data_IF_422336503306
#
_entry.id   IF_422336503306
#
_cell.length_a   1.000
_cell.length_b   1.000
_cell.length_c   1.000
_cell.angle_alpha   90.00
_cell.angle_beta   90.00
_cell.angle_gamma   90.00
#
_symmetry.space_group_name_H-M   'P 1'
#
loop_
_entity.id
_entity.type
_entity.pdbx_description
1 polymer ?
#
# COMPACT_ATOMS: atom_id res chain seq x y z
N UNK A 1 -33.39 -5.89 14.85
CA UNK A 1 -32.18 -6.50 14.28
C UNK A 1 -31.20 -5.60 13.32
N UNK A 2 -30.44 -5.00 14.10
CA UNK A 2 -29.55 -3.87 13.50
C UNK A 2 -28.18 -4.47 13.98
N UNK A 3 -28.02 -5.38 13.17
CA UNK A 3 -26.35 -5.95 12.66
C UNK A 3 -26.08 -6.60 11.80
N UNK A 4 -25.02 -6.31 11.23
CA UNK A 4 -24.09 -7.01 9.93
C UNK A 4 -24.75 -6.37 8.57
N UNK A 5 -25.05 -5.09 8.70
CA UNK A 5 -24.08 -4.04 7.59
C UNK A 5 -23.85 -2.94 8.19
N UNK A 6 -22.51 -3.33 8.41
CA UNK A 6 -21.33 -2.01 8.88
C UNK A 6 -21.51 -0.80 8.47
N UNK A 7 -21.94 -0.18 9.29
CA UNK A 7 -22.39 1.49 9.37
C UNK A 7 -21.71 2.05 8.11
N UNK A 8 -22.36 2.12 6.63
CA UNK A 8 -21.63 2.32 5.39
C UNK A 8 -22.28 3.65 5.05
N UNK A 9 -23.26 4.13 5.77
CA UNK A 9 -23.64 5.45 5.60
C UNK A 9 -23.76 6.25 6.78
N UNK A 10 -23.02 6.09 7.82
CA UNK A 10 -23.03 6.95 8.70
C UNK A 10 -22.38 8.02 8.51
N UNK A 11 -22.42 8.98 8.69
CA UNK A 11 -22.00 10.66 8.68
C UNK A 11 -20.14 10.16 8.64
N UNK A 12 -19.61 9.95 9.77
CA UNK A 12 -18.33 9.82 9.68
C UNK A 12 -18.01 8.71 8.93
N UNK A 13 -18.29 7.57 8.31
CA UNK A 13 -17.86 6.79 7.11
C UNK A 13 -17.44 7.56 6.06
N UNK A 14 -19.31 8.29 5.67
CA UNK A 14 -18.78 8.97 4.13
C UNK A 14 -18.11 10.16 4.67
N UNK A 15 -17.73 11.00 5.52
CA UNK A 15 -16.78 11.75 6.10
C UNK A 15 -15.52 11.45 5.62
N UNK A 16 -14.76 10.49 6.24
CA UNK A 16 -13.58 9.46 5.94
C UNK A 16 -13.48 9.09 4.74
N UNK A 17 -14.17 8.55 3.79
CA UNK A 17 -14.07 8.49 2.60
C UNK A 17 -14.35 9.52 1.72
N UNK A 18 -15.17 10.63 1.90
CA UNK A 18 -14.42 11.87 1.49
C UNK A 18 -13.03 12.43 1.60
N UNK A 19 -12.70 12.17 2.61
CA UNK A 19 -11.19 12.86 2.93
C UNK A 19 -10.37 11.97 2.06
N UNK A 20 -10.08 10.69 2.17
CA UNK A 20 -9.87 9.56 1.55
C UNK A 20 -9.42 9.61 0.05
N UNK A 21 -10.86 9.70 -0.65
CA UNK A 21 -11.21 10.34 -2.07
C UNK A 21 -10.04 11.29 -1.92
N UNK A 22 -10.28 12.35 -1.57
CA UNK A 22 -9.39 13.73 -1.79
C UNK A 22 -7.90 13.40 -1.96
N UNK A 23 -7.74 12.88 -0.87
CA UNK A 23 -6.31 12.47 -0.51
C UNK A 23 -5.61 11.64 -1.88
N UNK A 24 -6.54 10.93 -2.22
CA UNK A 24 -6.19 10.20 -3.55
C UNK A 24 -6.23 10.55 -4.87
N UNK A 25 -7.25 11.46 -4.98
CA UNK A 25 -7.35 12.45 -6.60
C UNK A 25 -6.15 13.62 -6.15
N UNK A 26 -5.78 13.58 -5.09
CA UNK A 26 -4.54 14.95 -4.90
C UNK A 26 -3.50 14.02 -5.09
N UNK A 27 -3.00 12.94 -4.84
CA UNK A 27 -1.76 12.30 -5.15
C UNK A 27 -1.68 11.83 -6.62
N UNK A 28 -3.07 11.54 -7.31
CA UNK A 28 -2.96 11.09 -8.98
C UNK A 28 -2.29 12.01 -9.86
N UNK A 29 -3.45 13.74 -8.83
CA UNK A 29 -3.27 14.93 -9.53
C UNK A 29 -1.76 15.77 -9.53
N UNK A 30 -1.47 15.37 -8.64
CA UNK A 30 0.31 15.77 -8.71
C UNK A 30 1.26 14.84 -9.09
N UNK A 31 0.66 13.18 -9.50
CA UNK A 31 1.57 12.46 -10.38
C UNK A 31 2.18 12.93 -11.48
N UNK A 32 3.14 13.14 -12.10
CA UNK A 32 3.40 13.80 -13.50
C UNK A 32 2.83 12.89 -14.34
N UNK A 33 2.58 11.38 -14.56
CA UNK A 33 2.19 10.34 -15.24
C UNK A 33 0.82 10.80 -15.27
N UNK A 34 0.15 10.22 -14.50
CA UNK A 34 -1.06 9.56 -14.08
C UNK A 34 -2.11 10.85 -14.01
N UNK A 35 -1.79 12.18 -13.43
CA UNK A 35 -2.72 13.14 -13.84
C UNK A 35 -2.77 13.59 -15.26
N UNK A 36 -2.01 13.21 -16.46
CA UNK A 36 -2.14 13.62 -17.76
C UNK A 36 -3.15 12.63 -18.68
N UNK A 37 -3.07 11.16 -17.57
CA UNK A 37 -3.79 10.18 -18.73
C UNK A 37 -5.27 10.90 -19.03
N UNK A 38 -5.74 10.39 -20.38
CA UNK A 38 -6.92 10.81 -20.76
C UNK A 38 -8.22 9.61 -19.90
N UNK A 39 -7.93 8.72 -18.68
CA UNK A 39 -8.46 8.18 -17.83
C UNK A 39 -9.48 8.86 -16.76
N UNK A 40 -7.96 9.54 -16.25
CA UNK A 40 -7.94 10.52 -14.84
C UNK A 40 -8.64 11.87 -15.38
N UNK A 41 -8.60 13.22 -16.44
CA UNK A 41 -8.83 14.12 -17.45
C UNK A 41 -10.40 13.88 -17.55
N UNK A 42 -10.97 12.37 -18.33
CA UNK A 42 -12.39 12.11 -18.47
C UNK A 42 -12.84 11.83 -16.90
N UNK A 43 -12.36 11.07 -15.63
CA UNK A 43 -12.85 11.22 -14.46
C UNK A 43 -13.32 12.50 -14.09
N UNK A 44 -12.85 13.11 -14.10
CA UNK A 44 -13.19 14.54 -13.63
C UNK A 44 -13.95 15.20 -14.22
N UNK A 45 -13.91 15.39 -15.85
CA UNK A 45 -14.53 16.25 -16.49
C UNK A 45 -15.63 16.20 -17.28
N UNK A 46 -15.71 14.47 -17.41
CA UNK A 46 -16.87 14.22 -18.46
C UNK A 46 -18.02 13.85 -17.53
N UNK A 47 -19.19 14.46 -18.22
CA UNK A 47 -20.67 14.15 -17.89
C UNK A 47 -21.10 13.05 -17.59
N UNK A 48 -20.45 12.18 -19.09
CA UNK A 48 -20.68 10.63 -19.30
C UNK A 48 -19.95 9.81 -18.71
N UNK A 49 -19.57 9.50 -17.33
CA UNK A 49 -18.46 8.93 -16.91
C UNK A 49 -18.43 7.76 -17.61
N UNK A 50 -19.93 6.92 -16.85
CA UNK A 50 -19.81 5.64 -17.36
C UNK A 50 -19.95 5.24 -19.05
N UNK A 51 -19.98 5.93 -19.69
CA UNK A 51 -20.11 5.57 -20.94
C UNK A 51 -18.45 5.63 -21.17
N UNK A 52 -17.53 6.75 -20.99
CA UNK A 52 -16.27 6.62 -21.24
C UNK A 52 -16.03 5.50 -20.72
N UNK A 53 -16.04 5.09 -19.29
CA UNK A 53 -15.50 3.63 -18.77
C UNK A 53 -16.06 2.19 -19.14
N UNK A 54 -17.31 1.97 -20.10
CA UNK A 54 -17.71 0.76 -20.95
C UNK A 54 -16.55 0.71 -21.93
N UNK A 55 -16.50 2.07 -22.66
CA UNK A 55 -15.56 2.18 -23.97
C UNK A 55 -14.11 1.85 -23.46
N UNK A 56 -13.54 2.28 -22.96
CA UNK A 56 -12.38 1.85 -21.73
C UNK A 56 -11.63 0.39 -22.21
N UNK A 57 -12.70 0.19 -21.03
CA UNK A 57 -12.95 -1.49 -20.71
C UNK A 57 -12.60 -2.41 -22.08
N UNK A 58 -13.81 -1.88 -23.09
CA UNK A 58 -14.04 -2.98 -24.41
C UNK A 58 -13.10 -2.62 -25.04
N UNK A 59 -11.81 -1.52 -25.65
CA UNK A 59 -11.18 -1.22 -25.73
C UNK A 59 -9.28 -2.25 -25.51
N UNK A 60 -9.47 -2.50 -23.61
CA UNK A 60 -8.62 -2.70 -23.23
C UNK A 60 -8.62 -4.54 -23.51
N UNK A 61 -10.05 -5.09 -23.48
CA UNK A 61 -9.69 -6.51 -23.88
C UNK A 61 -9.65 -6.93 -25.04
N UNK A 62 -9.75 -6.20 -26.05
CA UNK A 62 -9.54 -6.63 -27.89
C UNK A 62 -8.12 -6.45 -28.01
N UNK A 63 -6.90 -5.51 -26.79
CA UNK A 63 -5.73 -5.40 -27.38
C UNK A 63 -4.94 -6.61 -26.50
N UNK A 64 -5.52 -6.97 -25.44
CA UNK A 64 -4.88 -8.20 -24.90
C UNK A 64 -4.64 -9.55 -25.45
N UNK A 65 -5.66 -9.99 -25.87
CA UNK A 65 -5.91 -10.84 -27.06
C UNK A 65 -4.72 -11.02 -27.70
N UNK A 66 -3.56 -10.48 -28.48
CA UNK A 66 -2.96 -10.48 -29.37
C UNK A 66 -1.42 -11.02 -28.75
N UNK A 67 -1.49 -10.96 -27.81
CA UNK A 67 0.41 -11.42 -27.33
C UNK A 67 0.21 -12.27 -25.86
N UNK A 68 -0.61 -12.17 -25.08
CA UNK A 68 -0.72 -12.45 -23.98
C UNK A 68 -1.06 -14.02 -23.35
N UNK A 69 -1.93 -15.51 -24.70
CA UNK A 69 -2.36 -16.09 -24.18
C UNK A 69 -1.29 -17.54 -23.87
N UNK A 70 -0.26 -17.04 -24.35
CA UNK A 70 0.76 -18.21 -24.03
C UNK A 70 1.29 -17.88 -22.47
N UNK A 71 1.53 -16.39 -22.07
CA UNK A 71 2.41 -15.79 -20.97
C UNK A 71 1.28 -16.46 -19.37
N UNK A 72 0.24 -16.01 -20.42
CA UNK A 72 -1.04 -15.92 -18.66
C UNK A 72 -1.11 -17.65 -18.70
N UNK A 73 -1.03 -18.32 -18.80
CA UNK A 73 -1.16 -20.18 -19.16
C UNK A 73 0.19 -20.38 -18.35
N UNK A 74 0.96 -19.97 -18.76
CA UNK A 74 2.68 -19.53 -17.84
C UNK A 74 2.29 -19.47 -16.31
N UNK A 75 1.89 -17.63 -16.17
CA UNK A 75 1.95 -16.99 -15.07
C UNK A 75 1.16 -17.60 -14.29
N UNK A 76 -0.13 -18.32 -14.43
CA UNK A 76 -1.22 -18.97 -13.77
C UNK A 76 -0.96 -20.44 -13.13
N UNK A 77 0.25 -20.97 -13.40
CA UNK A 77 0.82 -21.79 -13.00
C UNK A 77 2.09 -21.55 -12.38
N UNK A 78 2.83 -20.52 -12.56
CA UNK A 78 4.06 -19.94 -11.47
C UNK A 78 3.30 -18.78 -10.40
N UNK A 79 2.21 -18.61 -10.34
CA UNK A 79 1.54 -17.98 -9.12
C UNK A 79 1.36 -19.13 -7.96
N UNK A 80 1.74 -20.22 -8.35
CA UNK A 80 1.86 -21.24 -7.12
C UNK A 80 3.08 -21.84 -6.47
N UNK A 81 4.36 -21.01 -7.14
CA UNK A 81 5.82 -21.24 -6.81
C UNK A 81 6.01 -20.39 -6.11
N UNK A 82 6.26 -20.34 -4.79
CA UNK A 82 7.21 -19.36 -3.97
C UNK A 82 8.68 -19.54 -4.12
N UNK A 83 9.24 -19.23 -5.70
CA UNK A 83 10.51 -18.91 -5.84
C UNK A 83 10.60 -17.61 -5.55
N UNK A 84 12.13 -17.42 -4.96
CA UNK A 84 12.52 -16.78 -4.26
C UNK A 84 13.97 -16.48 -5.42
N UNK A 85 13.48 -14.83 -5.94
CA UNK A 85 14.74 -13.97 -6.87
C UNK A 85 15.92 -14.96 -6.62
N UNK A 86 16.72 -15.24 -7.52
CA UNK A 86 17.64 -16.17 -7.02
C UNK A 86 19.07 -14.72 -7.73
N UNK A 87 18.87 -13.65 -8.16
CA UNK A 87 19.68 -12.38 -7.90
C UNK A 87 18.83 -11.30 -7.80
N UNK A 88 18.53 -10.94 -6.20
CA UNK A 88 17.94 -9.68 -5.83
C UNK A 88 18.91 -8.53 -5.86
N UNK A 89 18.10 -7.76 -6.89
CA UNK A 89 19.59 -6.11 -7.24
C UNK A 89 19.08 -5.78 -5.57
N UNK A 90 19.68 -5.32 -5.10
CA UNK A 90 20.29 -4.92 -3.81
C UNK A 90 19.47 -3.13 -3.92
N UNK A 91 19.49 -2.51 -4.99
CA UNK A 91 18.74 -1.14 -4.88
C UNK A 91 17.23 -1.20 -4.27
N UNK A 92 16.61 -2.56 -5.15
CA UNK A 92 14.98 -2.90 -4.38
C UNK A 92 15.05 -3.37 -3.37
N UNK A 93 15.99 -4.36 -2.84
CA UNK A 93 16.10 -4.69 -1.42
C UNK A 93 16.33 -3.47 -0.21
N UNK A 94 17.08 -2.39 -0.96
CA UNK A 94 17.06 -1.10 0.26
C UNK A 94 15.48 -0.38 -0.08
N UNK A 95 14.96 -0.39 -1.04
CA UNK A 95 13.86 0.36 -1.18
C UNK A 95 12.92 -0.38 -0.34
N UNK A 96 12.82 -1.62 -0.28
CA UNK A 96 11.85 -2.81 0.13
C UNK A 96 11.95 -2.62 2.10
N UNK A 97 13.16 -2.44 2.47
CA UNK A 97 13.35 -2.96 3.98
C UNK A 97 12.79 -0.87 4.51
N UNK A 98 13.56 -0.01 3.19
CA UNK A 98 12.89 1.41 4.11
C UNK A 98 11.61 1.47 3.76
N UNK A 99 10.47 0.82 2.65
CA UNK A 99 9.35 0.92 3.20
C UNK A 99 8.68 0.13 4.18
N UNK A 100 8.60 -1.27 4.49
CA UNK A 100 8.91 -1.83 5.76
C UNK A 100 8.67 -1.24 6.97
N UNK A 101 10.21 -0.62 7.25
CA UNK A 101 10.05 -0.26 8.24
C UNK A 101 9.44 1.51 8.67
N UNK A 102 9.62 2.00 7.25
CA UNK A 102 8.10 3.34 7.00
C UNK A 102 6.56 2.63 7.51
N UNK A 103 6.44 1.54 7.07
CA UNK A 103 5.41 0.66 7.34
C UNK A 103 4.66 0.39 8.90
N UNK A 104 6.12 -0.17 9.69
CA UNK A 104 6.12 -0.17 10.91
C UNK A 104 6.06 1.00 11.81
N UNK A 105 6.35 1.87 11.28
CA UNK A 105 6.59 3.17 12.23
C UNK A 105 5.46 4.06 12.14
N UNK A 106 4.73 3.76 10.93
CA UNK A 106 3.40 4.19 10.63
C UNK A 106 2.38 3.42 11.45
N UNK A 107 2.15 2.28 11.43
CA UNK A 107 1.60 1.26 12.23
C UNK A 107 1.73 1.24 13.65
N UNK A 108 2.87 1.77 14.16
CA UNK A 108 3.01 2.38 15.82
C UNK A 108 2.42 3.58 15.96
N UNK A 109 2.41 4.52 14.86
CA UNK A 109 1.46 5.85 15.03
C UNK A 109 0.63 5.88 15.65
N UNK A 110 -0.02 5.03 14.29
CA UNK A 110 -1.59 4.59 14.45
C UNK A 110 -2.51 4.31 15.90
N UNK A 111 -1.09 3.17 16.58
CA UNK A 111 -1.63 3.00 18.02
C UNK A 111 -1.33 3.98 18.74
N UNK A 112 0.17 4.55 18.56
CA UNK A 112 -0.08 5.42 19.75
C UNK A 112 -1.72 6.65 19.31
N UNK A 113 -1.62 6.94 18.64
CA UNK A 113 -2.94 7.81 18.35
C UNK A 113 -3.84 7.47 18.75
N UNK A 114 -4.35 6.54 18.21
CA UNK A 114 -5.69 5.51 18.63
C UNK A 114 -5.74 5.25 20.57
N UNK A 115 -4.62 5.22 21.04
CA UNK A 115 -4.68 5.52 22.49
C UNK A 115 -4.63 6.77 23.12
N UNK A 116 -3.91 7.80 22.05
CA UNK A 116 -3.88 9.11 22.51
C UNK A 116 -5.42 10.06 22.64
N UNK A 117 -6.52 9.17 21.41
CA UNK A 117 -7.57 9.59 20.96
C UNK A 117 -8.58 9.01 22.58
N UNK A 118 -8.38 7.92 22.93
CA UNK A 118 -9.03 7.28 23.96
C UNK A 118 -8.56 8.28 25.46
N UNK A 119 -7.41 8.46 25.60
CA UNK A 119 -6.65 9.14 26.50
C UNK A 119 -7.65 10.60 26.96
N UNK A 120 -8.07 11.12 25.95
CA UNK A 120 -8.09 12.32 25.73
C UNK A 120 -9.78 12.30 25.69
N UNK A 121 -10.53 11.40 25.62
CA UNK A 121 -11.57 11.37 25.75
C UNK A 121 -11.92 11.28 27.42
N UNK A 122 -10.65 10.35 27.92
CA UNK A 122 -10.65 10.17 29.32
C UNK A 122 -10.65 11.36 30.04
N UNK A 123 -9.66 11.76 29.66
CA UNK A 123 -9.47 13.31 30.34
C UNK A 123 -10.57 13.77 30.27
N UNK A 124 -11.26 14.62 29.17
CA UNK A 124 -12.40 15.43 28.88
C UNK A 124 -13.41 14.85 30.15
N UNK A 125 -13.91 12.89 30.10
CA UNK A 125 -15.22 13.04 30.94
C UNK A 125 -14.27 13.21 32.90
N UNK A 126 -13.03 13.17 32.75
CA UNK A 126 -12.84 13.56 34.53
C UNK A 126 -12.65 15.07 34.96
N UNK A 127 -12.51 16.03 33.51
CA UNK A 127 -13.11 17.16 34.11
C UNK A 127 -14.44 17.54 34.05
N UNK A 128 -15.48 17.11 33.25
CA UNK A 128 -16.91 17.15 33.65
C UNK A 128 -16.64 16.77 34.96
N UNK A 129 -16.83 15.05 35.29
CA UNK A 129 -16.76 14.53 36.72
C UNK A 129 -16.23 15.75 38.04
N UNK A 130 -15.36 16.25 37.81
CA UNK A 130 -14.77 17.41 38.45
C UNK A 130 -15.47 18.67 38.30
N UNK A 131 -15.65 19.07 37.16
CA UNK A 131 -17.21 20.43 37.61
C UNK A 131 -18.35 20.06 37.69
N UNK A 132 -18.86 18.64 38.04
CA UNK A 132 -19.98 18.34 38.79
C UNK A 132 -19.84 18.40 39.91
N UNK A 133 -18.41 17.90 40.68
CA UNK A 133 -18.24 17.93 41.99
C UNK A 133 -17.92 19.01 42.91
N UNK A 134 -17.38 19.99 42.50
CA UNK A 134 -17.17 21.58 42.60
C UNK A 134 -18.72 22.43 42.51
N UNK A 135 -19.37 21.21 41.50
CA UNK A 135 -21.20 22.51 41.48
C UNK A 135 -21.54 21.90 42.54
N UNK A 136 -21.69 20.59 43.00
CA UNK A 136 -22.13 20.43 44.67
C UNK A 136 -21.29 20.46 45.48
N UNK A 137 -20.32 21.04 45.47
CA UNK A 137 -19.50 22.02 46.90
C UNK A 137 -20.18 23.60 46.53
N UNK A 138 -20.35 24.17 45.65
CA UNK A 138 -20.82 25.19 45.28
C UNK A 138 -22.31 25.46 45.98
N UNK A 139 -22.89 24.36 46.18
CA UNK A 139 -24.27 24.22 46.84
C UNK A 139 -24.49 24.22 48.52
N UNK A 140 -23.06 23.26 48.85
CA UNK A 140 -23.46 23.57 49.97
C UNK A 140 -22.86 24.74 51.01
N UNK A 141 -21.33 25.40 50.24
CA UNK A 141 -20.61 26.12 50.58
C UNK A 141 -21.35 27.65 50.52
N UNK A 142 -21.28 28.01 52.40
CA UNK A 142 -21.69 29.87 51.56
C UNK A 142 -20.80 30.90 51.88
N UNK A 143 -21.10 31.85 50.86
CA UNK A 143 -19.76 32.85 50.94
C UNK A 143 -18.76 32.61 49.75
N UNK A 144 -18.33 31.50 49.01
CA UNK A 144 -17.46 31.11 47.79
C UNK A 144 -18.65 30.21 46.54
N UNK A 145 -19.81 30.44 46.89
CA UNK A 145 -20.95 29.92 45.63
C UNK A 145 -20.26 30.35 44.60
N UNK A 146 -19.98 31.17 44.25
CA UNK A 146 -20.11 32.41 43.01
C UNK A 146 -18.07 31.83 42.36
N UNK A 147 -17.55 32.40 43.07
CA UNK A 147 -16.21 31.38 42.99
C UNK A 147 -15.98 30.13 42.33
N UNK A 148 -16.59 29.29 43.45
CA UNK A 148 -16.89 27.73 42.87
C UNK A 148 -17.33 27.57 41.26
N UNK A 149 -18.61 28.13 41.39
CA UNK A 149 -19.61 28.01 39.91
C UNK A 149 -18.82 28.77 39.00
N UNK A 150 -17.97 29.91 38.67
CA UNK A 150 -16.89 29.59 38.14
C UNK A 150 -15.87 28.50 37.31
N UNK A 151 -15.33 28.23 38.87
CA UNK A 151 -14.03 27.47 38.68
C UNK A 151 -14.57 26.34 37.79
N UNK A 152 -16.08 25.79 38.14
CA UNK A 152 -16.80 24.52 37.69
C UNK A 152 -16.91 24.88 35.80
N UNK A 153 -17.68 25.78 35.55
CA UNK A 153 -17.76 26.58 34.59
C UNK A 153 -16.33 26.17 33.59
N UNK A 154 -15.46 26.75 34.04
CA UNK A 154 -13.74 26.56 33.38
C UNK A 154 -13.35 25.10 33.11
N UNK A 155 -14.21 24.10 34.29
CA UNK A 155 -13.36 22.91 34.06
C UNK A 155 -14.42 22.05 32.79
N UNK A 156 -15.68 22.86 32.62
CA UNK A 156 -16.15 22.28 31.48
C UNK A 156 -15.67 22.65 30.06
N UNK A 157 -15.46 24.43 30.00
CA UNK A 157 -14.80 24.59 29.13
C UNK A 157 -13.34 23.28 28.69
N UNK A 158 -12.82 23.17 29.69
CA UNK A 158 -11.70 22.55 29.41
C UNK A 158 -11.74 21.19 29.19
N UNK A 159 -12.86 20.07 29.43
CA UNK A 159 -13.22 19.27 28.55
C UNK A 159 -13.59 19.43 27.77
N UNK A 160 -14.66 20.48 26.93
CA UNK A 160 -14.91 20.52 26.08
C UNK A 160 -13.93 21.16 24.88
N UNK A 161 -12.83 21.45 25.13
CA UNK A 161 -11.60 21.94 24.08
C UNK A 161 -10.71 20.90 24.32
N UNK A 162 -10.83 19.63 25.19
CA UNK A 162 -9.62 18.74 24.97
C UNK A 162 -10.36 17.83 23.98
N UNK A 163 -11.65 17.83 24.11
CA UNK A 163 -12.11 17.12 23.53
C UNK A 163 -12.87 17.74 21.74
N UNK A 164 -12.53 19.01 21.28
CA UNK A 164 -12.76 19.41 20.44
C UNK A 164 -11.46 19.30 19.51
N UNK A 165 -9.85 19.29 20.68
CA UNK A 165 -8.66 19.01 20.08
C UNK A 165 -8.41 17.74 19.44
N UNK A 166 -9.28 16.74 20.32
CA UNK A 166 -9.11 15.08 19.91
C UNK A 166 -10.10 15.03 18.73
N UNK A 167 -11.06 15.78 18.32
CA UNK A 167 -11.91 15.52 17.00
C UNK A 167 -11.17 16.14 15.51
N UNK A 168 -10.36 17.22 16.42
CA UNK A 168 -10.19 18.15 14.94
C UNK A 168 -8.42 17.82 14.55
N UNK A 169 -7.85 17.71 15.48
CA UNK A 169 -6.46 17.26 15.31
C UNK A 169 -6.10 15.38 15.21
N UNK A 170 -6.20 14.76 16.47
CA UNK A 170 -5.73 13.77 16.62
C UNK A 170 -6.47 12.33 15.60
N UNK A 171 -7.57 12.90 15.21
CA UNK A 171 -8.45 12.34 14.52
C UNK A 171 -7.92 12.35 13.00
N UNK A 172 -8.08 13.58 12.83
CA UNK A 172 -7.47 14.01 11.13
C UNK A 172 -5.97 13.40 10.99
N UNK A 173 -5.11 13.28 11.92
CA UNK A 173 -3.83 12.69 12.11
C UNK A 173 -4.41 11.34 11.97
N UNK A 174 -5.01 10.79 12.69
CA UNK A 174 -5.26 9.16 12.07
C UNK A 174 -5.28 8.89 11.15
N UNK A 175 -6.33 9.54 10.33
CA UNK A 175 -6.68 9.10 8.87
C UNK A 175 -5.66 9.51 7.66
N UNK A 176 -5.20 10.36 8.58
CA UNK A 176 -3.63 10.38 7.33
C UNK A 176 -2.87 9.61 7.10
N UNK A 177 -2.91 9.07 8.60
CA UNK A 177 -1.65 7.80 8.87
C UNK A 177 -2.13 6.92 8.05
N UNK A 178 -3.31 6.28 8.13
CA UNK A 178 -4.13 5.12 7.90
C UNK A 178 -4.02 5.48 6.49
N UNK A 179 -4.49 6.26 5.78
CA UNK A 179 -4.35 7.16 3.98
C UNK A 179 -2.72 6.57 3.35
N UNK A 180 -1.97 7.17 4.32
CA UNK A 180 -0.26 7.23 4.19
C UNK A 180 0.26 5.39 4.11
N UNK A 181 -0.69 4.55 5.21
CA UNK A 181 -0.34 3.18 4.89
C UNK A 181 -1.04 2.45 3.70
N UNK A 182 -1.83 3.12 3.30
CA UNK A 182 -2.90 2.53 2.32
C UNK A 182 -1.63 3.04 0.89
N UNK A 183 -1.10 4.12 1.14
CA UNK A 183 -0.13 4.42 -0.32
C UNK A 183 1.30 3.70 -0.36
N UNK A 184 1.50 3.15 0.63
CA UNK A 184 3.01 2.67 1.27
C UNK A 184 2.44 0.93 0.41
N UNK A 185 1.08 0.42 0.86
CA UNK A 185 0.70 -0.73 0.08
C UNK A 185 0.59 -0.98 -1.28
N UNK A 186 0.31 0.67 -1.69
CA UNK A 186 0.24 0.48 -3.08
C UNK A 186 1.03 0.34 -3.91
N UNK A 187 2.67 1.08 -3.09
CA UNK A 187 3.87 1.14 -3.87
C UNK A 187 4.66 0.06 -3.88
N UNK A 188 3.98 -0.96 -2.22
CA UNK A 188 4.47 -2.34 -2.86
C UNK A 188 4.23 -3.00 -3.53
N UNK A 189 2.79 -3.12 -3.60
CA UNK A 189 2.49 -3.52 -4.72
C UNK A 189 3.35 -3.24 -6.48
N UNK A 190 3.55 -1.94 -6.58
CA UNK A 190 4.65 -2.13 -7.73
C UNK A 190 5.94 -2.55 -7.69
N UNK A 191 6.67 -2.90 -6.55
CA UNK A 191 7.65 -3.57 -6.07
C UNK A 191 7.69 -5.24 -6.35
N UNK A 192 5.89 -5.68 -6.19
CA UNK A 192 5.90 -7.25 -6.56
C UNK A 192 5.53 -7.34 -7.59
N UNK A 193 5.25 -6.18 -8.18
CA UNK A 193 4.71 -6.54 -9.73
C UNK A 193 6.02 -6.55 -10.74
N UNK A 194 7.35 -5.80 -10.27
CA UNK A 194 8.61 -5.97 -10.79
C UNK A 194 9.95 -7.07 -10.39
N UNK A 195 9.13 -7.76 -9.20
CA UNK A 195 9.71 -8.90 -9.09
C UNK A 195 9.45 -9.88 -9.53
N UNK A 196 7.78 -9.79 -10.37
CA UNK A 196 7.33 -11.06 -10.69
C UNK A 196 8.07 -10.90 -12.79
N UNK A 197 8.20 -9.76 -12.80
CA UNK A 197 8.72 -9.83 -14.14
C UNK A 197 10.23 -10.12 -14.28
N UNK A 198 11.13 -9.57 -13.25
CA UNK A 198 11.78 -10.62 -12.97
C UNK A 198 12.03 -11.77 -12.77
N UNK A 199 11.20 -12.33 -12.28
CA UNK A 199 11.40 -14.20 -12.20
C UNK A 199 11.09 -14.27 -13.07
N UNK A 200 9.51 -14.05 -14.06
CA UNK A 200 9.17 -14.72 -15.54
C UNK A 200 10.53 -14.98 -16.05
N UNK A 201 11.52 -13.66 -16.35
CA UNK A 201 12.54 -13.66 -16.99
C UNK A 201 13.63 -14.54 -16.98
N UNK A 202 14.40 -14.85 -15.62
CA UNK A 202 14.97 -15.68 -14.75
C UNK A 202 14.51 -17.17 -15.05
N UNK A 203 13.21 -17.62 -15.08
CA UNK A 203 12.63 -18.35 -15.06
C UNK A 203 12.51 -19.38 -17.07
N UNK A 204 12.32 -18.12 -18.01
CA UNK A 204 12.68 -18.30 -19.41
C UNK A 204 13.80 -18.39 -19.73
N UNK A 205 14.67 -17.56 -18.40
CA UNK A 205 16.22 -17.99 -19.45
C UNK A 205 16.26 -19.63 -18.61
N UNK A 206 16.35 -19.85 -17.86
CA UNK A 206 16.27 -20.93 -17.25
C UNK A 206 15.88 -22.09 -17.56
N UNK A 207 14.60 -22.54 -18.56
CA UNK A 207 14.12 -23.09 -19.17
C UNK A 207 14.80 -23.46 -20.82
N UNK A 208 15.26 -21.95 -21.17
CA UNK A 208 15.67 -21.87 -22.29
C UNK A 208 17.45 -22.45 -22.37
N UNK A 209 18.09 -22.24 -21.42
CA UNK A 209 19.42 -23.07 -20.85
C UNK A 209 18.95 -24.96 -20.65
N UNK A 210 18.07 -25.22 -20.22
CA UNK A 210 17.50 -26.66 -20.26
C UNK A 210 17.25 -27.04 -21.27
N UNK A 211 16.73 -26.62 -22.43
CA UNK A 211 16.63 -26.75 -23.73
C UNK A 211 17.79 -26.65 -24.87
N UNK A 212 18.55 -26.07 -24.42
CA UNK A 212 20.00 -26.04 -25.34
C UNK A 212 20.57 -27.23 -24.67
N UNK A 213 20.60 -27.40 -23.60
CA UNK A 213 21.40 -28.64 -23.09
C UNK A 213 21.06 -30.17 -23.51
N UNK A 214 19.59 -29.99 -23.58
CA UNK A 214 19.08 -31.16 -24.13
C UNK A 214 19.51 -31.61 -25.83
N UNK A 215 19.47 -30.38 -26.20
CA UNK A 215 19.63 -30.17 -27.82
C UNK A 215 21.26 -30.39 -27.75
N UNK A 216 22.22 -30.04 -27.46
CA UNK A 216 23.69 -30.52 -27.36
C UNK A 216 23.75 -31.73 -26.66
N UNK A 217 22.85 -32.32 -25.89
CA UNK A 217 23.20 -33.91 -25.20
C UNK A 217 22.54 -34.46 -26.83
N UNK A 218 20.95 -34.47 -27.29
CA UNK A 218 20.77 -35.05 -28.32
C UNK A 218 21.96 -34.62 -30.02
N UNK A 219 22.45 -33.49 -30.04
CA UNK A 219 23.99 -33.74 -30.75
C UNK A 219 25.31 -34.65 -30.82
N UNK A 220 25.66 -34.59 -29.95
CA UNK A 220 26.53 -35.38 -29.13
C UNK A 220 26.08 -37.20 -28.95
N UNK A 221 25.16 -37.44 -29.30
CA UNK A 221 24.89 -38.93 -29.29
C UNK A 221 24.74 -39.78 -28.06
N UNK A 222 24.65 -38.41 -26.96
CA UNK A 222 24.42 -39.36 -25.87
C UNK A 222 22.64 -39.08 -25.42
N UNK A 223 22.30 -40.61 -26.27
CA UNK A 223 20.95 -40.75 -25.94
C UNK A 223 20.46 -40.85 -24.52
N UNK A 224 19.09 -40.68 -24.75
CA UNK A 224 18.20 -40.76 -22.92
C UNK A 224 18.50 -41.94 -22.59
N UNK A 225 19.04 -42.53 -21.67
CA UNK A 225 19.43 -43.94 -20.99
C UNK A 225 20.49 -44.67 -20.65
N UNK A 226 21.29 -44.15 -19.76
CA UNK A 226 22.46 -44.93 -18.86
C UNK A 226 21.57 -45.97 -18.45
N UNK A 227 20.93 -47.07 -19.14
CA UNK A 227 20.16 -48.20 -18.84
C UNK A 227 20.48 -49.26 -19.37
N UNK A 228 20.58 -50.88 -19.26
CA UNK A 228 20.80 -51.81 -19.70
C UNK A 228 19.98 -51.89 -20.82
N UNK A 229 18.81 -51.61 -20.52
CA UNK A 229 17.35 -52.03 -21.46
C UNK A 229 17.39 -51.20 -22.84
N UNK A 230 18.07 -49.91 -22.82
CA UNK A 230 17.84 -48.96 -24.32
C UNK A 230 18.85 -49.58 -25.16
N UNK A 231 20.39 -50.47 -25.11
CA UNK A 231 21.26 -50.68 -25.25
C UNK A 231 20.52 -52.30 -26.34
N UNK A 232 19.39 -53.10 -25.59
CA UNK A 232 18.87 -53.65 -26.04
C UNK A 232 18.05 -53.70 -27.42
N UNK A 233 17.17 -52.62 -27.26
CA UNK A 233 16.23 -52.13 -27.82
C UNK A 233 16.82 -50.96 -28.97
N UNK A 234 18.17 -50.32 -29.01
CA UNK A 234 19.01 -49.71 -30.15
C UNK A 234 19.44 -50.82 -30.66
N UNK A 235 19.75 -52.01 -30.31
CA UNK A 235 20.78 -53.39 -31.43
C UNK A 235 19.55 -53.78 -32.06
N UNK A 236 18.48 -54.27 -31.62
CA UNK A 236 17.13 -55.24 -32.11
C UNK A 236 16.85 -53.96 -33.56
N UNK A 237 16.73 -52.90 -32.99
CA UNK A 237 16.30 -52.04 -33.64
C UNK A 237 17.35 -51.29 -35.19
N UNK A 238 18.26 -51.29 -34.80
CA UNK A 238 19.33 -51.10 -35.56
C UNK A 238 19.43 -52.20 -36.89
N UNK A 239 18.60 -53.28 -36.26
CA UNK A 239 18.85 -54.44 -37.74
C UNK A 239 17.13 -54.49 -37.96
N UNK A 240 16.46 -53.44 -37.77
CA UNK A 240 15.08 -52.96 -39.01
C UNK A 240 14.98 -51.99 -40.12
N UNK A 241 16.80 -51.24 -39.86
CA UNK A 241 16.80 -50.43 -41.82
C UNK A 241 16.59 -48.73 -41.01
N UNK A 242 17.60 -48.28 -41.02
CA UNK A 242 17.86 -47.08 -42.07
C UNK A 242 16.62 -45.73 -41.15
N UNK A 243 15.56 -46.00 -40.37
CA UNK A 243 14.92 -44.82 -40.31
C UNK A 243 15.20 -43.62 -38.86
N UNK A 244 16.02 -44.03 -38.51
CA UNK A 244 16.34 -43.47 -37.13
C UNK A 244 17.02 -41.68 -37.31
N UNK A 245 18.45 -42.14 -38.02
CA UNK A 245 18.91 -40.59 -38.28
C UNK A 245 17.88 -39.60 -38.80
N UNK A 246 16.96 -39.92 -39.73
CA UNK A 246 15.84 -38.82 -39.96
C UNK A 246 14.94 -38.44 -38.95
N UNK A 247 15.36 -39.52 -37.83
CA UNK A 247 13.89 -38.99 -36.68
C UNK A 247 15.07 -38.14 -35.75
N UNK A 248 15.77 -38.05 -35.67
CA UNK A 248 17.23 -37.79 -34.81
C UNK A 248 17.34 -36.15 -35.62
N UNK A 249 17.58 -36.03 -36.89
CA UNK A 249 17.47 -34.73 -37.64
C UNK A 249 16.27 -33.90 -37.72
N UNK A 250 15.32 -34.46 -37.39
CA UNK A 250 14.28 -33.68 -37.39
C UNK A 250 13.53 -33.67 -35.76
N UNK A 251 14.26 -33.77 -35.10
CA UNK A 251 14.48 -33.57 -33.56
C UNK A 251 15.27 -32.52 -33.53
N UNK A 252 16.30 -32.53 -33.51
CA UNK A 252 17.41 -31.29 -33.47
C UNK A 252 16.89 -30.16 -34.34
N UNK A 253 16.15 -30.49 -35.66
CA UNK A 253 15.96 -29.44 -36.05
C UNK A 253 14.42 -28.34 -35.46
N UNK A 254 13.58 -29.42 -34.58
CA UNK A 254 12.80 -28.63 -33.30
C UNK A 254 12.86 -28.18 -32.66
N UNK A 255 14.10 -28.59 -31.65
CA UNK A 255 14.76 -28.19 -30.85
C UNK A 255 15.16 -26.45 -31.11
N UNK A 256 15.92 -26.66 -31.99
CA UNK A 256 16.97 -25.52 -32.88
C UNK A 256 15.73 -24.50 -33.03
N UNK A 257 14.40 -24.61 -33.72
CA UNK A 257 13.61 -23.70 -33.98
C UNK A 257 13.21 -23.89 -32.79
N UNK A 258 13.11 -24.16 -31.45
CA UNK A 258 12.43 -23.87 -30.40
C UNK A 258 13.18 -22.72 -29.27
N UNK A 259 14.59 -23.53 -29.32
CA UNK A 259 16.02 -22.39 -29.09
C UNK A 259 15.98 -21.17 -29.59
N UNK A 260 15.45 -21.26 -30.74
CA UNK A 260 15.95 -19.60 -31.30
C UNK A 260 13.94 -18.73 -30.84
N UNK A 261 12.78 -19.67 -31.19
CA UNK A 261 11.93 -18.86 -30.02
C UNK A 261 11.84 -18.48 -29.09
N UNK A 262 12.74 -19.66 -28.24
CA UNK A 262 12.64 -18.90 -26.54
C UNK A 262 14.09 -17.84 -26.65
N UNK A 263 14.73 -17.59 -27.46
CA UNK A 263 15.72 -16.94 -27.55
C UNK A 263 15.17 -15.45 -27.44
N UNK A 264 14.46 -15.15 -28.38
CA UNK A 264 13.55 -14.05 -28.55
C UNK A 264 12.41 -13.88 -27.98
N UNK A 265 11.77 -14.85 -26.52
CA UNK A 265 10.97 -14.72 -26.20
C UNK A 265 11.77 -14.18 -24.41
N UNK A 266 13.20 -14.62 -24.09
CA UNK A 266 14.23 -14.10 -23.06
C UNK A 266 14.25 -12.80 -23.73
N UNK A 267 14.49 -12.82 -24.66
CA UNK A 267 15.25 -11.07 -25.08
C UNK A 267 14.04 -10.08 -24.90
N UNK A 268 12.86 -10.19 -25.26
CA UNK A 268 12.25 -9.61 -25.29
C UNK A 268 11.48 -9.60 -23.76
N UNK A 269 11.19 -10.41 -22.85
CA UNK A 269 11.47 -10.64 -21.34
C UNK A 269 12.21 -9.73 -20.45
N UNK A 270 13.59 -9.45 -20.61
CA UNK A 270 14.72 -9.01 -20.32
C UNK A 270 14.39 -7.85 -20.74
N UNK A 271 14.11 -6.73 -21.59
CA UNK A 271 13.56 -5.55 -21.93
C UNK A 271 12.38 -5.27 -21.21
N UNK A 272 11.36 -5.74 -21.12
CA UNK A 272 10.55 -5.89 -20.35
C UNK A 272 10.96 -5.41 -19.13
N UNK A 273 11.70 -6.44 -18.43
CA UNK A 273 12.55 -6.45 -17.30
C UNK A 273 12.79 -5.34 -16.66
N UNK A 274 14.19 -5.05 -18.08
CA UNK A 274 14.75 -3.63 -17.39
C UNK A 274 13.92 -2.48 -17.35
N UNK A 275 12.76 -2.61 -18.23
CA UNK A 275 11.83 -1.50 -18.02
C UNK A 275 11.44 -1.68 -17.47
N UNK A 276 10.30 -2.27 -16.68
CA UNK A 276 9.93 -2.27 -15.12
C UNK A 276 10.79 -1.43 -14.33
N UNK A 277 12.38 -2.21 -13.73
CA UNK A 277 13.25 -1.74 -13.08
C UNK A 277 13.39 -0.35 -13.85
N UNK A 278 13.10 0.31 -14.32
CA UNK A 278 13.87 1.55 -14.22
C UNK A 278 12.24 2.25 -14.20
N UNK A 279 11.67 2.38 -14.70
CA UNK A 279 10.02 2.79 -14.15
C UNK A 279 9.87 2.33 -12.42
N UNK A 280 10.09 1.49 -12.19
CA UNK A 280 9.98 1.06 -10.23
C UNK A 280 10.71 2.36 -9.33
N UNK A 281 12.22 2.29 -10.24
CA UNK A 281 12.84 3.62 -9.28
C UNK A 281 12.11 4.86 -9.93
N UNK A 282 12.23 5.51 -11.05
CA UNK A 282 11.26 6.97 -11.45
C UNK A 282 10.06 6.85 -10.43
N UNK A 283 9.14 5.92 -10.08
CA UNK A 283 8.14 5.96 -9.00
C UNK A 283 8.42 5.88 -7.89
N UNK A 284 9.38 5.21 -7.08
CA UNK A 284 10.14 5.08 -5.86
C UNK A 284 10.60 6.82 -5.34
N UNK A 285 11.57 7.54 -6.18
CA UNK A 285 11.53 8.59 -6.40
C UNK A 285 10.13 9.59 -6.04
N UNK A 286 9.12 9.38 -6.78
CA UNK A 286 7.66 9.83 -6.93
C UNK A 286 7.08 9.58 -5.45
N UNK A 287 7.58 8.70 -5.26
CA UNK A 287 6.24 8.06 -3.47
C UNK A 287 7.43 8.66 -2.82
N UNK A 288 8.93 8.89 -2.95
CA UNK A 288 9.57 9.30 -1.18
C UNK A 288 9.19 11.14 -1.71
N UNK A 289 9.03 11.59 -2.63
CA UNK A 289 8.68 13.14 -2.62
C UNK A 289 7.55 13.47 -2.03
N UNK A 290 6.24 12.32 -2.47
CA UNK A 290 4.99 12.57 -2.32
C UNK A 290 4.89 12.29 -0.52
N UNK A 291 5.62 11.18 -0.05
CA UNK A 291 5.54 10.65 1.30
C UNK A 291 5.95 11.75 2.38
N UNK A 292 7.25 13.14 1.72
CA UNK A 292 7.88 13.64 2.56
C UNK A 292 6.74 14.70 2.79
N UNK A 293 6.79 15.19 1.58
CA UNK A 293 5.57 16.13 1.48
C UNK A 293 4.08 15.90 2.55
N UNK A 294 3.50 14.80 2.53
CA UNK A 294 2.94 14.77 3.12
C UNK A 294 3.08 14.42 4.81
N UNK A 295 4.32 13.60 5.06
CA UNK A 295 4.36 13.39 6.25
C UNK A 295 4.47 15.34 7.40
N UNK A 296 5.53 15.96 6.46
CA UNK A 296 5.27 17.45 6.56
C UNK A 296 4.06 18.36 7.05
N UNK A 297 3.56 18.14 6.22
CA UNK A 297 1.78 18.80 6.25
C UNK A 297 1.23 17.84 7.35
N UNK A 298 0.95 16.73 7.80
CA UNK A 298 0.43 15.58 8.71
C UNK A 298 1.33 16.02 10.02
N UNK A 299 2.31 15.85 10.10
CA UNK A 299 3.61 16.26 11.54
C UNK A 299 3.12 17.53 11.99
N UNK A 300 2.81 18.82 10.82
CA UNK A 300 2.75 20.26 10.89
C UNK A 300 1.42 20.62 11.60
N UNK A 301 0.37 20.07 10.48
CA UNK A 301 -1.44 20.21 11.25
C UNK A 301 -1.16 19.91 12.34
N UNK A 302 -0.75 18.34 13.17
CA UNK A 302 -0.98 18.06 14.33
C UNK A 302 -0.09 18.69 15.64
N UNK A 303 1.26 19.52 15.29
CA UNK A 303 1.53 20.01 16.09
C UNK A 303 0.66 21.70 16.60
N UNK A 304 0.70 21.98 15.35
CA UNK A 304 -0.65 23.29 15.03
C UNK A 304 -1.81 22.78 16.26
N UNK A 305 -2.22 21.87 15.71
CA UNK A 305 -3.30 21.47 16.93
C UNK A 305 -3.04 21.51 18.28
N UNK A 306 -2.02 20.39 18.56
CA UNK A 306 -1.57 20.28 20.42
C UNK A 306 -1.19 22.42 21.05
N UNK A 307 -0.37 22.74 19.80
CA UNK A 307 -0.49 24.13 20.39
C UNK A 307 -1.75 25.05 20.27
N UNK A 308 -2.33 24.82 19.70
CA UNK A 308 -3.84 25.58 19.87
C UNK A 308 -4.21 25.23 21.14
N UNK A 309 -4.66 23.84 21.59
CA UNK A 309 -4.84 23.18 22.49
C UNK A 309 -4.76 24.25 23.59
N UNK A 310 -3.10 23.90 23.91
CA UNK A 310 -2.35 24.36 25.37
C UNK A 310 -2.11 25.63 25.30
N UNK A 311 -2.63 26.76 24.48
CA UNK A 311 -2.92 28.00 23.73
C UNK A 311 -4.65 28.04 24.78
N UNK A 312 -5.40 27.95 24.26
CA UNK A 312 -6.71 27.60 24.84
C UNK A 312 -6.62 27.62 26.09
N UNK A 313 -6.26 26.67 26.70
CA UNK A 313 -6.55 25.93 28.24
C UNK A 313 -5.68 27.40 28.88
N UNK A 314 -4.12 27.64 28.43
CA UNK A 314 -3.57 28.72 28.63
C UNK A 314 -4.73 29.92 29.08
N UNK A 315 -5.15 30.29 28.61
CA UNK A 315 -6.22 31.49 28.37
C UNK A 315 -6.82 30.70 29.20
N UNK A 316 -7.84 29.84 29.67
CA UNK A 316 -8.86 29.51 30.23
C UNK A 316 -8.89 29.93 31.69
N UNK A 317 -7.43 29.22 32.04
CA UNK A 317 -6.83 28.98 33.45
C UNK A 317 -6.35 31.07 34.03
N UNK A 318 -5.89 31.62 33.05
CA UNK A 318 -5.49 32.86 33.04
C UNK A 318 -6.56 34.01 33.55
N UNK A 319 -8.21 33.41 32.74
CA UNK A 319 -9.29 33.56 33.20
C UNK A 319 -9.78 33.32 34.61
N UNK A 320 -9.57 32.34 34.86
CA UNK A 320 -10.24 32.04 36.29
C UNK A 320 -9.36 32.11 37.43
N UNK A 321 -8.13 31.87 36.90
CA UNK A 321 -7.30 32.02 38.24
C UNK A 321 -7.12 33.32 39.35
N UNK A 322 -8.13 34.52 39.06
CA UNK A 322 -7.90 35.77 39.08
C UNK A 322 -9.37 35.61 40.42
N UNK A 323 -10.16 34.86 39.92
CA UNK A 323 -11.58 34.81 40.99
C UNK A 323 -11.18 33.81 42.13
N UNK A 324 -10.27 32.75 42.02
CA UNK A 324 -9.96 32.22 43.10
C UNK A 324 -8.98 32.49 44.30
N UNK A 325 -8.00 33.40 43.36
CA UNK A 325 -7.10 33.94 44.47
C UNK A 325 -7.83 34.98 44.89
N UNK A 326 -8.91 35.62 44.89
CA UNK A 326 -9.66 36.58 45.27
C UNK A 326 -10.81 36.02 46.87
N UNK A 327 -10.59 34.65 46.87
CA UNK A 327 -11.56 33.91 47.72
C UNK A 327 -10.33 34.13 49.00
N UNK A 328 -11.26 34.81 49.96
CA UNK A 328 -11.17 35.15 51.66
C UNK A 328 -11.75 34.07 51.92
N UNK A 329 -10.86 33.32 53.10
CA UNK A 329 -11.77 32.86 54.01
C UNK A 329 -11.29 33.14 55.45
N UNK A 330 -12.57 33.89 56.23
CA UNK A 330 -11.99 33.85 57.31
C UNK A 330 -11.80 33.04 58.45
N UNK A 331 -10.66 32.82 59.13
CA UNK A 331 -10.14 31.61 59.84
C UNK A 331 -11.27 31.71 61.34
#
# INVERSE_FOLDING_TARGET
>A
MEYVIGDRFSPDFIERRRQDLERFLQRVARHPRLSRTEVFQAFLESTEWNVFKHKHHARSTSQDDSHTGVLDTLSDTLLNAFTKLKKPDERFVVIRTHLDSFEEGLASLERLAGRSKTRMGDLSGDYEDLAVSVQGLGYLESGITDPLMRFERALVDFGANVKDHSASATEQFLEHVHSLLGYSHAFKGVLKLRDQKQLDFEELSAYLSNVVVERDRLANGYGYGMGIGSYFKEKVESLRGGETDMSRAARLLRLDAKIKELQEAVLHAQETSNAFNDQVLSEHDIFRATKRHEMKVLLGAFADGQIRMHKQSVQAWDRTMPSLERIYVEN
#
